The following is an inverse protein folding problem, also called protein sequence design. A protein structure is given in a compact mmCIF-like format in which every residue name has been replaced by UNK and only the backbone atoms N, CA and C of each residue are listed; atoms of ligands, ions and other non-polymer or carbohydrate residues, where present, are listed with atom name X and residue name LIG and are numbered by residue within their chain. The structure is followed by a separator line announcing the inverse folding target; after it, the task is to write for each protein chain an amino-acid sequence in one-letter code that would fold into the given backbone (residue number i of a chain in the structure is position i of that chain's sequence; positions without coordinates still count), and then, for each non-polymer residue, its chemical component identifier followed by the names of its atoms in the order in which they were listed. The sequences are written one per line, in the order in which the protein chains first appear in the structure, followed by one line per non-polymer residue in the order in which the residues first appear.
data_IF_636352884018
#
_entry.id   IF_636352884018
#
_cell.length_a   1.000
_cell.length_b   1.000
_cell.length_c   1.000
_cell.angle_alpha   90.00
_cell.angle_beta   90.00
_cell.angle_gamma   90.00
#
_symmetry.space_group_name_H-M   'P 1'
#
loop_
_entity.id
_entity.type
_entity.pdbx_description
1 polymer ?
#
# COMPACT_ATOMS: atom_id res chain seq x y z
N UNK A 1 13.45 -8.66 8.10
CA UNK A 1 14.37 -7.28 7.78
C UNK A 1 13.85 -5.71 8.42
N UNK A 2 14.28 -5.04 8.71
CA UNK A 2 13.81 -3.79 8.94
C UNK A 2 12.53 -3.06 7.23
N UNK A 3 11.44 -2.94 7.57
CA UNK A 3 10.78 -2.05 6.47
C UNK A 3 11.34 -1.10 6.19
N UNK A 4 11.96 -0.31 5.21
CA UNK A 4 12.18 0.45 4.83
C UNK A 4 10.80 1.88 3.98
N UNK A 5 10.73 2.86 5.04
CA UNK A 5 9.78 3.47 4.75
C UNK A 5 9.98 4.42 3.44
N UNK A 6 9.43 4.52 2.13
CA UNK A 6 9.65 5.39 1.42
C UNK A 6 9.01 6.81 1.04
N UNK A 7 7.62 6.68 1.28
CA UNK A 7 7.04 7.87 1.57
C UNK A 7 5.69 7.68 2.75
N UNK A 8 5.53 9.28 3.36
CA UNK A 8 4.11 9.05 4.48
C UNK A 8 3.24 10.54 3.52
N UNK A 9 2.09 10.55 3.23
CA UNK A 9 1.15 11.01 3.35
C UNK A 9 0.54 11.54 4.98
N UNK A 10 0.50 12.76 5.04
CA UNK A 10 -0.39 13.49 6.18
C UNK A 10 -1.27 14.54 5.70
N UNK A 11 -2.77 14.05 6.84
CA UNK A 11 -3.78 14.77 6.48
C UNK A 11 -4.43 15.59 8.06
N UNK A 12 -4.17 16.69 8.01
CA UNK A 12 -4.43 16.86 9.52
C UNK A 12 -5.47 17.97 9.84
N UNK A 13 -6.66 17.56 10.00
CA UNK A 13 -7.69 18.70 10.06
C UNK A 13 -7.91 18.92 11.62
N UNK A 14 -8.53 19.43 11.84
CA UNK A 14 -9.07 20.06 13.28
C UNK A 14 -9.58 18.80 14.26
N UNK A 15 -10.52 18.12 13.63
CA UNK A 15 -11.34 16.94 14.15
C UNK A 15 -9.99 15.78 13.68
N UNK A 16 -9.43 15.17 12.66
CA UNK A 16 -8.61 14.23 12.11
C UNK A 16 -7.15 14.01 11.83
N UNK A 17 -6.84 13.60 12.45
CA UNK A 17 -5.15 13.17 11.73
C UNK A 17 -5.21 11.91 11.02
N UNK A 18 -4.89 11.70 10.06
CA UNK A 18 -4.89 10.59 8.79
C UNK A 18 -3.45 10.65 8.02
N UNK A 19 -2.97 9.43 8.11
CA UNK A 19 -1.68 9.16 7.31
C UNK A 19 -1.74 7.69 6.74
N UNK A 20 -0.85 8.27 5.35
CA UNK A 20 -1.09 6.92 4.55
C UNK A 20 0.89 6.58 4.12
N UNK A 21 1.38 5.92 4.50
CA UNK A 21 2.77 5.66 4.92
C UNK A 21 2.16 4.02 3.45
N UNK A 22 3.95 4.40 3.17
CA UNK A 22 3.99 3.19 1.67
C UNK A 22 5.56 2.75 2.23
N UNK A 23 5.52 1.84 2.62
CA UNK A 23 7.11 0.69 2.75
C UNK A 23 7.10 -0.39 2.29
N UNK A 24 8.40 -0.18 2.01
CA UNK A 24 8.70 -1.42 1.15
C UNK A 24 9.48 -2.76 1.95
N UNK A 25 8.77 -3.18 2.55
CA UNK A 25 9.84 -4.74 2.76
C UNK A 25 10.60 -5.84 1.84
N UNK A 26 11.02 -7.14 2.28
CA UNK A 26 11.80 -7.99 1.37
C UNK A 26 10.94 -8.32 0.49
N UNK A 27 9.67 -8.66 1.04
CA UNK A 27 8.63 -9.65 0.29
C UNK A 27 7.83 -9.06 -0.52
N UNK A 28 7.51 -7.31 -0.13
CA UNK A 28 6.04 -6.82 -0.73
C UNK A 28 6.62 -5.14 -0.40
N UNK A 29 5.15 -4.71 -0.59
CA UNK A 29 4.79 -3.30 -0.57
C UNK A 29 3.85 -3.20 0.95
N UNK A 30 4.12 -2.67 1.69
CA UNK A 30 3.31 -2.20 2.78
C UNK A 30 2.67 -0.70 2.34
N UNK A 31 1.34 -1.06 2.84
CA UNK A 31 0.67 0.11 2.78
C UNK A 31 -0.07 0.20 4.09
N UNK A 32 0.40 1.72 4.92
CA UNK A 32 -0.48 1.49 5.97
C UNK A 32 -1.38 2.71 5.87
N UNK A 33 -2.79 2.94 6.48
CA UNK A 33 -3.64 3.72 6.89
C UNK A 33 -3.91 3.81 8.11
N UNK A 34 -3.61 4.88 8.70
CA UNK A 34 -3.69 5.10 10.15
C UNK A 34 -4.91 6.37 10.36
N UNK A 35 -5.31 6.39 11.39
CA UNK A 35 -5.98 7.45 12.18
C UNK A 35 -5.21 7.89 13.69
N UNK A 36 -6.12 8.71 14.34
CA UNK A 36 -5.86 9.09 16.03
C UNK A 36 -6.03 7.71 16.33
N UNK A 37 -6.85 6.84 16.49
CA UNK A 37 -7.49 5.39 17.25
C UNK A 37 -7.30 4.09 16.50
N UNK A 38 -6.71 3.99 15.36
CA UNK A 38 -6.75 2.96 14.68
C UNK A 38 -5.76 2.84 13.25
N UNK A 39 -5.50 1.51 12.96
CA UNK A 39 -4.25 1.48 12.29
C UNK A 39 -4.36 0.06 10.91
N UNK A 40 -4.57 0.14 9.90
CA UNK A 40 -4.67 -0.87 8.98
C UNK A 40 -3.41 -0.79 8.32
N UNK A 41 -2.81 -2.15 7.90
CA UNK A 41 -2.00 -2.08 7.14
C UNK A 41 -2.07 -3.39 6.60
N UNK A 42 -1.59 -3.22 5.01
CA UNK A 42 -2.19 -4.19 3.67
C UNK A 42 -0.71 -4.58 3.20
N UNK A 43 -0.35 -5.95 2.95
CA UNK A 43 0.83 -6.07 1.69
C UNK A 43 0.42 -6.54 0.63
N UNK A 44 0.82 -5.44 -0.52
CA UNK A 44 0.91 -5.85 -1.68
C UNK A 44 1.88 -6.56 -2.34
N UNK A 45 1.31 -7.35 -3.35
CA UNK A 45 2.24 -8.14 -4.13
C UNK A 45 2.69 -7.25 -5.62
N UNK A 46 3.58 -7.52 -6.00
CA UNK A 46 3.85 -6.88 -7.31
C UNK A 46 2.89 -6.37 -8.67
N UNK A 47 1.73 -7.27 -8.59
CA UNK A 47 0.59 -7.42 -9.76
C UNK A 47 -0.27 -6.08 -8.97
N UNK A 48 -0.45 -6.27 -7.61
CA UNK A 48 -1.72 -5.48 -6.78
C UNK A 48 -1.12 -4.10 -6.96
N UNK A 49 0.50 -3.90 -6.67
CA UNK A 49 1.36 -2.42 -6.82
C UNK A 49 1.26 -2.12 -8.45
N UNK A 50 1.03 -2.96 -8.75
CA UNK A 50 0.92 -2.32 -10.54
C UNK A 50 -0.46 -2.04 -11.12
N UNK A 51 -1.30 -2.59 -10.80
CA UNK A 51 -2.74 -2.45 -10.68
C UNK A 51 -3.23 -1.35 -9.86
N UNK A 52 -2.59 -0.85 -8.86
CA UNK A 52 -3.02 0.47 -8.05
C UNK A 52 -1.94 1.58 -8.74
N UNK A 53 -0.87 1.23 -8.77
CA UNK A 53 -0.18 2.28 -9.96
C UNK A 53 -1.02 3.23 -11.28
N UNK A 54 -1.46 2.03 -12.16
CA UNK A 54 -2.62 2.40 -13.10
C UNK A 54 -3.23 3.01 -12.65
N UNK A 55 -4.39 2.33 -11.69
CA UNK A 55 -5.50 2.80 -11.19
C UNK A 55 -5.30 4.40 -10.51
N UNK A 56 -4.51 4.60 -9.90
CA UNK A 56 -4.08 6.08 -9.30
C UNK A 56 -3.66 7.18 -10.72
N UNK A 57 -2.79 7.03 -11.83
CA UNK A 57 -2.44 7.52 -13.00
C UNK A 57 -3.85 7.46 -13.66
N UNK A 58 -4.89 6.68 -13.89
CA UNK A 58 -6.27 6.65 -14.55
C UNK A 58 -6.98 7.23 -13.76
N UNK A 59 -6.90 7.33 -12.96
CA UNK A 59 -7.72 8.19 -11.71
C UNK A 59 -9.48 6.80 -11.82
N UNK A 60 -8.76 5.81 -12.01
CA UNK A 60 -9.90 4.78 -11.76
C UNK A 60 -10.37 3.74 -11.16
N UNK A 61 -11.23 3.25 -10.60
CA UNK A 61 -11.70 2.22 -9.55
C UNK A 61 -11.06 1.02 -9.16
N UNK A 62 -10.14 0.72 -8.47
CA UNK A 62 -9.57 -0.55 -8.11
C UNK A 62 -9.46 -1.57 -6.81
N UNK A 63 -9.67 -2.31 -6.45
CA UNK A 63 -9.63 -3.20 -5.26
C UNK A 63 -8.86 -4.69 -4.99
N UNK A 64 -8.51 -4.47 -4.33
CA UNK A 64 -8.03 -5.92 -3.78
C UNK A 64 -8.63 -6.02 -1.84
N UNK A 65 -8.89 -7.71 -2.44
CA UNK A 65 -9.30 -8.46 -0.97
C UNK A 65 -8.17 -9.22 -0.54
N UNK A 66 -7.84 -8.94 0.48
CA UNK A 66 -6.96 -10.31 1.83
C UNK A 66 -7.66 -11.04 2.39
N UNK A 67 -7.53 -11.95 2.16
CA UNK A 67 -7.98 -12.95 3.69
C UNK A 67 -6.81 -13.28 4.35
N UNK A 68 -7.17 -13.17 5.58
CA UNK A 68 -5.60 -13.56 6.79
C UNK A 68 -6.50 -14.70 7.86
N UNK A 69 -5.85 -15.47 8.68
CA UNK A 69 -6.55 -15.90 9.61
C UNK A 69 -5.76 -15.45 11.09
N UNK A 70 -7.05 -14.78 11.84
CA UNK A 70 -5.84 -14.17 13.43
C UNK A 70 -5.61 -15.73 13.89
N UNK A 71 -5.20 -15.47 14.97
CA UNK A 71 -4.70 -16.13 16.21
C UNK A 71 -5.64 -16.55 17.30
N UNK A 72 -7.03 -15.90 16.91
CA UNK A 72 -8.20 -17.04 17.02
C UNK A 72 -8.70 -17.78 16.43
N UNK A 73 -8.36 -18.23 15.11
CA UNK A 73 -8.97 -18.76 13.79
C UNK A 73 -9.86 -18.35 13.10
N UNK A 74 -10.42 -16.94 13.28
CA UNK A 74 -11.41 -16.24 12.49
C UNK A 74 -10.40 -15.29 11.62
N UNK A 75 -11.07 -15.96 10.33
CA UNK A 75 -11.24 -15.50 9.33
C UNK A 75 -11.47 -13.80 9.15
N UNK A 76 -10.11 -13.36 8.90
CA UNK A 76 -10.50 -11.40 8.65
C UNK A 76 -10.47 -11.25 7.37
N UNK A 77 -10.91 -10.18 7.24
CA UNK A 77 -10.76 -9.60 5.52
C UNK A 77 -10.54 -8.15 5.42
N UNK A 78 -9.43 -7.90 4.82
CA UNK A 78 -8.93 -6.77 4.24
C UNK A 78 -9.49 -6.46 2.92
N UNK A 79 -9.98 -5.18 2.92
CA UNK A 79 -10.40 -5.01 1.48
C UNK A 79 -8.91 -3.39 1.39
N UNK A 80 -8.70 -3.57 0.04
CA UNK A 80 -8.15 -1.71 -0.23
C UNK A 80 -9.04 -1.51 -1.09
N UNK A 81 -9.39 -0.17 -1.07
CA UNK A 81 -10.02 0.22 -2.60
C UNK A 81 -8.96 2.04 -2.58
N UNK A 82 -9.21 1.74 -4.13
CA UNK A 82 -8.91 3.35 -4.53
C UNK A 82 -9.86 3.74 -5.95
N UNK A 83 -10.57 4.98 -5.26
CA UNK A 83 -12.31 5.44 -6.67
C UNK A 83 -11.80 6.67 -6.49
N UNK A 84 -11.96 7.50 -7.40
CA UNK A 84 -12.04 9.51 -7.23
C UNK A 84 -11.25 9.83 -6.89
N UNK A 85 -10.17 9.29 -6.73
CA UNK A 85 -8.96 9.96 -5.90
C UNK A 85 -9.05 9.79 -4.32
N UNK A 86 -9.82 8.87 -3.57
CA UNK A 86 -9.98 8.64 -2.48
C UNK A 86 -9.22 6.80 -2.47
N UNK A 87 -8.42 7.06 -1.31
CA UNK A 87 -7.52 5.45 -0.83
C UNK A 87 -8.12 5.24 -0.29
N UNK A 88 -8.49 3.61 0.74
CA UNK A 88 -9.05 3.49 1.70
C UNK A 88 -8.42 1.74 1.93
N UNK A 89 -8.58 1.73 3.05
CA UNK A 89 -8.10 0.23 3.86
C UNK A 89 -9.73 0.07 4.60
N UNK A 90 -10.16 -1.19 4.62
CA UNK A 90 -11.49 -1.51 5.15
C UNK A 90 -10.94 -2.99 6.19
N UNK A 91 -10.61 -3.06 6.98
CA UNK A 91 -10.21 -3.95 8.33
C UNK A 91 -11.18 -4.19 9.36
N UNK A 92 -10.14 -3.99 10.88
CA UNK A 92 -11.74 -3.96 11.51
C UNK A 92 -12.45 -2.57 11.45
N UNK A 93 -11.40 -1.68 11.04
CA UNK A 93 -12.37 -0.22 10.81
C UNK A 93 -12.06 0.37 9.54
N UNK A 94 -12.98 1.07 8.86
CA UNK A 94 -12.64 1.60 7.67
C UNK A 94 -11.99 2.96 7.53
N UNK A 95 -10.69 3.29 7.50
CA UNK A 95 -9.72 4.33 7.12
C UNK A 95 -9.77 4.84 5.90
N UNK A 96 -10.13 6.11 5.24
CA UNK A 96 -10.06 6.60 4.08
C UNK A 96 -9.44 7.68 4.28
N UNK A 97 -8.76 8.25 3.36
CA UNK A 97 -8.40 9.16 2.82
C UNK A 97 -8.08 9.87 1.34
N UNK A 98 -8.67 10.86 0.81
CA UNK A 98 -8.40 11.65 -0.17
C UNK A 98 -7.27 12.01 -0.70
N UNK A 99 -6.88 11.73 -1.76
CA UNK A 99 -5.52 12.24 -2.32
C UNK A 99 -5.85 13.50 -3.58
N UNK A 100 -5.31 14.54 -3.08
CA UNK A 100 -4.94 15.83 -3.96
C UNK A 100 -4.25 15.41 -5.00
N UNK A 101 -4.87 16.54 -6.13
CA UNK A 101 -3.92 15.96 -7.74
C UNK A 101 -2.07 15.73 -7.36
N UNK A 102 -1.06 16.64 -6.29
CA UNK A 102 0.08 16.50 -6.23
C UNK A 102 0.36 15.32 -5.53
N UNK A 103 -0.64 14.74 -4.54
CA UNK A 103 -0.77 13.35 -3.46
C UNK A 103 -0.32 12.33 -4.75
N UNK A 104 -1.63 12.25 -5.14
CA UNK A 104 -1.96 10.94 -6.44
C UNK A 104 -1.05 10.91 -7.42
N UNK A 105 0.05 12.50 -7.31
CA UNK A 105 0.85 12.04 -8.40
C UNK A 105 1.83 11.79 -7.18
N UNK A 106 2.21 12.23 -6.79
CA UNK A 106 3.23 11.44 -5.40
C UNK A 106 3.43 9.83 -5.29
N UNK A 107 2.08 10.07 -4.88
CA UNK A 107 1.50 8.64 -4.69
C UNK A 107 1.85 7.34 -5.82
N UNK A 108 1.58 7.61 -6.72
CA UNK A 108 1.75 7.36 -7.86
C UNK A 108 3.58 6.83 -8.52
N UNK A 109 4.53 8.08 -8.28
CA UNK A 109 5.50 7.65 -8.44
C UNK A 109 6.41 6.22 -7.04
N UNK A 110 6.00 6.73 -5.77
CA UNK A 110 5.79 6.13 -5.24
C UNK A 110 6.01 4.58 -4.90
N UNK A 111 4.98 4.44 -5.71
CA UNK A 111 4.18 3.13 -6.49
C UNK A 111 4.90 2.57 -7.47
N UNK A 112 5.42 3.32 -8.40
CA UNK A 112 6.20 2.68 -9.57
C UNK A 112 7.32 2.61 -9.30
N UNK A 113 8.34 3.45 -8.54
CA UNK A 113 9.60 3.13 -7.65
C UNK A 113 9.34 2.25 -7.14
N UNK A 114 8.77 1.98 -6.14
CA UNK A 114 8.39 0.13 -5.06
C UNK A 114 8.58 -1.23 -6.21
N UNK A 115 7.58 -0.37 -7.36
CA UNK A 115 7.29 -1.57 -8.05
C UNK A 115 9.03 -2.00 -9.43
N UNK A 116 9.64 -0.62 -9.41
CA UNK A 116 10.96 -1.68 -9.87
C UNK A 116 12.19 -2.22 -9.12
N UNK A 117 11.96 -1.51 -7.98
CA UNK A 117 12.49 -2.36 -6.62
C UNK A 117 12.09 -3.44 -6.53
N UNK A 118 10.98 -4.23 -6.46
CA UNK A 118 10.49 -5.35 -6.62
C UNK A 118 10.88 -5.83 -7.88
N UNK A 119 10.87 -5.42 -9.20
CA UNK A 119 11.43 -6.48 -10.26
C UNK A 119 12.56 -6.52 -9.91
N UNK A 120 13.92 -5.54 -9.91
CA UNK A 120 15.01 -5.63 -9.79
C UNK A 120 15.69 -6.81 -8.56
N UNK A 121 14.60 -7.07 -7.37
CA UNK A 121 14.87 -8.06 -6.86
C UNK A 121 14.70 -9.57 -7.16
N UNK A 122 13.38 -9.67 -7.80
CA UNK A 122 13.19 -10.95 -8.30
C UNK A 122 14.13 -11.16 -9.84
N UNK A 123 14.52 -9.81 -10.21
CA UNK A 123 15.65 -10.24 -11.06
C UNK A 123 17.03 -10.80 -11.00
N UNK A 124 17.47 -10.29 -9.55
CA UNK A 124 18.46 -10.62 -9.18
C UNK A 124 18.68 -12.30 -8.67
N UNK A 125 17.15 -12.67 -7.77
CA UNK A 125 16.95 -14.01 -7.27
C UNK A 125 16.80 -15.01 -8.54
N UNK A 126 16.19 -14.25 -9.52
CA UNK A 126 16.32 -15.23 -10.75
C UNK A 126 17.46 -15.54 -11.24
N UNK A 127 18.60 -14.41 -11.88
CA UNK A 127 19.82 -14.77 -11.89
C UNK A 127 21.12 -15.01 -11.35
N UNK A 128 20.47 -15.68 -10.22
CA UNK A 128 21.12 -16.85 -9.03
C UNK A 128 22.53 -16.29 -9.33
N UNK A 129 23.06 -15.28 -9.20
CA UNK A 129 24.35 -15.64 -8.76
C UNK A 129 24.74 -16.55 -7.60
N UNK A 130 24.85 -17.93 -8.28
CA UNK A 130 25.82 -18.57 -7.31
C UNK A 130 27.06 -17.96 -7.02
N UNK A 131 27.35 -16.57 -6.23
CA UNK A 131 28.71 -16.44 -5.63
C UNK A 131 28.75 -17.62 -4.92
N UNK A 132 29.48 -18.90 -5.24
CA UNK A 132 30.22 -19.64 -4.49
C UNK A 132 31.50 -18.65 -3.28
#
# INVERSE_FOLDING_TARGET
MPLKVLHSFIHQTDEKITSLTVSLGEDGVFITLSDKKSKNRVKLGLDEVAGLADAVERNRNWSAFHTFTTLENKESRNRINYADGFFSIEGETKIAMKLGDDERAAFRRVLEFALERMLERRMKERVGFKSG
#
